data_IF_654504654828
#
_entry.id   IF_654504654828
#
_cell.length_a   1.000
_cell.length_b   1.000
_cell.length_c   1.000
_cell.angle_alpha   90.00
_cell.angle_beta   90.00
_cell.angle_gamma   90.00
#
_symmetry.space_group_name_H-M   'P 1'
#
loop_
_entity.id
_entity.type
_entity.pdbx_description
1 polymer ?
#
# COMPACT_ATOMS: atom_id res chain seq x y z
N UNK A 1 -9.26 -10.73 3.46
CA UNK A 1 -8.31 -10.29 3.09
C UNK A 1 -6.80 -10.88 2.44
N UNK A 2 -6.31 -11.05 1.45
CA UNK A 2 -4.80 -11.78 1.07
C UNK A 2 -4.12 -10.66 1.59
N UNK A 3 -2.52 -11.45 2.02
CA UNK A 3 -1.77 -10.23 2.35
C UNK A 3 -0.37 -11.42 1.26
N UNK A 4 0.33 -10.31 0.78
CA UNK A 4 1.26 -11.05 0.59
C UNK A 4 2.58 -9.78 0.09
N UNK A 5 4.02 -10.81 0.70
CA UNK A 5 5.27 -10.02 0.70
C UNK A 5 6.22 -9.94 -0.27
N UNK A 6 7.15 -9.74 -1.21
CA UNK A 6 7.69 -10.10 -1.82
C UNK A 6 9.15 -9.15 -1.50
N UNK A 7 10.13 -9.53 -2.18
CA UNK A 7 11.41 -8.89 -1.99
C UNK A 7 12.46 -9.37 -3.51
N UNK A 8 12.64 -8.05 -4.20
CA UNK A 8 13.33 -8.62 -5.60
C UNK A 8 14.80 -8.09 -5.45
N UNK A 9 15.64 -8.66 -4.99
CA UNK A 9 17.35 -8.60 -4.65
C UNK A 9 17.83 -7.74 -5.84
N UNK A 10 16.88 -7.79 -6.88
CA UNK A 10 17.76 -6.87 -8.49
C UNK A 10 17.47 -5.11 -8.00
N UNK A 11 16.53 -4.75 -7.81
CA UNK A 11 15.97 -3.71 -7.50
C UNK A 11 16.08 -3.29 -6.31
N UNK A 12 16.45 -3.83 -4.94
CA UNK A 12 16.33 -3.47 -3.60
C UNK A 12 15.02 -3.52 -3.50
N UNK A 13 14.11 -4.08 -3.61
CA UNK A 13 12.42 -3.73 -3.80
C UNK A 13 11.39 -4.38 -3.09
N UNK A 14 11.35 -4.03 -1.46
CA UNK A 14 9.79 -4.87 -0.74
C UNK A 14 9.42 -4.43 -1.34
N UNK A 15 7.84 -5.39 -1.39
CA UNK A 15 6.60 -5.05 -2.41
C UNK A 15 5.55 -5.67 -1.44
N UNK A 16 4.58 -5.08 -0.37
CA UNK A 16 4.13 -5.74 0.20
C UNK A 16 2.28 -5.33 -0.50
N UNK A 17 1.23 -6.30 -0.94
CA UNK A 17 0.30 -6.27 -1.59
C UNK A 17 -0.59 -6.62 -0.33
N UNK A 18 -1.66 -5.84 -0.27
CA UNK A 18 -2.86 -6.15 0.40
C UNK A 18 -4.40 -6.55 -0.42
N UNK A 19 -4.91 -7.41 -0.83
CA UNK A 19 -5.83 -7.24 -1.48
C UNK A 19 -7.42 -7.86 -0.76
N UNK A 20 -8.33 -7.17 -0.84
CA UNK A 20 -9.28 -7.43 -0.18
C UNK A 20 -10.49 -7.42 -1.47
N UNK A 21 -11.69 -8.54 -1.57
CA UNK A 21 -12.89 -8.66 -2.37
C UNK A 21 -13.85 -7.62 -2.11
N UNK A 22 -14.08 -6.70 -3.14
CA UNK A 22 -14.71 -5.78 -3.20
C UNK A 22 -14.73 -4.58 -2.80
N UNK A 23 -13.23 -4.36 -2.23
CA UNK A 23 -13.32 -3.28 -1.86
C UNK A 23 -12.96 -2.13 -2.30
N UNK A 24 -12.88 -2.27 -3.73
CA UNK A 24 -13.40 -1.29 -4.62
C UNK A 24 -15.20 -0.57 -4.55
N UNK A 25 -15.80 -1.65 -4.72
CA UNK A 25 -17.20 -1.72 -4.33
C UNK A 25 -17.72 -0.80 -2.87
N UNK A 26 -17.04 -1.42 -1.95
CA UNK A 26 -17.04 -0.21 -0.97
C UNK A 26 -16.65 1.06 -0.98
N UNK A 27 -15.57 1.19 -1.45
CA UNK A 27 -15.21 2.69 -1.81
C UNK A 27 -16.13 3.21 -2.88
N UNK A 28 -16.71 2.94 -3.82
CA UNK A 28 -17.57 3.91 -4.84
C UNK A 28 -19.17 3.65 -4.01
N UNK A 29 -19.27 2.89 -2.93
CA UNK A 29 -20.53 3.00 -2.65
C UNK A 29 -20.91 3.35 -1.60
N UNK A 30 -19.85 4.63 -0.99
CA UNK A 30 -19.69 5.08 0.36
C UNK A 30 -19.80 4.75 1.52
N UNK A 31 -19.21 3.24 1.40
CA UNK A 31 -19.41 2.25 2.73
C UNK A 31 -17.98 2.36 3.43
N UNK A 32 -16.84 3.29 2.90
CA UNK A 32 -15.36 3.49 3.27
C UNK A 32 -15.24 5.32 3.74
N UNK A 33 -15.79 5.85 4.46
CA UNK A 33 -15.77 7.23 4.77
C UNK A 33 -14.46 7.72 4.37
N UNK A 34 -14.33 9.01 3.98
CA UNK A 34 -12.96 9.09 4.03
C UNK A 34 -12.32 9.36 5.05
N UNK A 35 -12.52 9.73 6.28
CA UNK A 35 -11.88 9.27 7.67
C UNK A 35 -10.88 7.95 7.39
N UNK A 36 -12.19 7.09 7.39
CA UNK A 36 -11.58 5.34 7.25
C UNK A 36 -10.53 5.48 6.27
N UNK A 37 -10.83 6.13 5.03
CA UNK A 37 -9.72 5.81 3.85
C UNK A 37 -8.34 6.69 4.31
N UNK A 38 -8.16 8.03 5.05
CA UNK A 38 -7.50 8.46 5.37
C UNK A 38 -6.59 7.91 6.45
N UNK A 39 -7.00 7.50 7.54
CA UNK A 39 -6.77 6.45 8.79
C UNK A 39 -5.82 5.14 7.79
N UNK A 40 -6.30 4.57 6.92
CA UNK A 40 -5.83 3.54 5.99
C UNK A 40 -4.08 3.89 5.31
N UNK A 41 -4.95 5.48 4.70
CA UNK A 41 -3.89 5.78 4.01
C UNK A 41 -2.32 6.04 4.70
N UNK A 42 -2.53 6.88 5.81
CA UNK A 42 -1.81 7.50 7.33
C UNK A 42 -0.91 6.30 7.65
N UNK A 43 -1.79 4.83 7.55
CA UNK A 43 -1.08 3.93 8.28
C UNK A 43 -0.24 3.12 7.52
N UNK A 44 -0.64 3.30 6.21
CA UNK A 44 0.37 2.66 5.47
C UNK A 44 1.69 3.60 4.72
N UNK A 45 1.37 4.79 4.70
CA UNK A 45 2.51 5.92 4.97
C UNK A 45 3.84 5.59 6.27
N UNK A 46 2.96 5.59 7.36
CA UNK A 46 4.00 5.15 8.48
C UNK A 46 4.93 3.70 8.32
N UNK A 47 3.99 2.95 7.87
CA UNK A 47 4.39 1.21 8.06
C UNK A 47 6.00 1.04 6.66
N UNK A 48 5.62 1.86 5.73
CA UNK A 48 6.17 1.80 4.43
C UNK A 48 8.05 2.93 5.07
N UNK A 49 7.48 3.88 5.70
CA UNK A 49 8.33 4.96 6.26
C UNK A 49 9.11 3.92 7.59
N UNK A 50 8.47 3.78 8.39
CA UNK A 50 9.12 2.99 9.67
C UNK A 50 9.92 1.91 8.86
N UNK A 51 9.57 0.63 7.81
CA UNK A 51 10.35 -0.01 7.73
C UNK A 51 11.74 0.01 7.07
N UNK A 52 11.39 0.76 5.96
CA UNK A 52 12.76 2.24 5.37
C UNK A 52 13.53 2.27 6.95
N UNK A 53 13.06 2.80 7.28
CA UNK A 53 14.11 3.52 8.97
C UNK A 53 14.50 2.45 9.31
N UNK A 54 13.81 1.14 9.52
CA UNK A 54 14.77 0.06 10.27
C UNK A 54 15.15 -1.19 9.09
N UNK A 55 14.75 -0.70 8.05
CA UNK A 55 16.01 -1.60 7.17
C UNK A 55 17.34 -1.77 7.11
N UNK A 56 18.62 -0.42 7.48
CA UNK A 56 19.79 -0.67 8.31
C UNK A 56 19.79 -1.45 8.99
N UNK A 57 19.30 -1.50 9.91
CA UNK A 57 19.48 -2.42 11.66
C UNK A 57 19.34 -3.77 11.38
N UNK A 58 18.39 -4.12 10.21
CA UNK A 58 17.98 -5.75 10.24
C UNK A 58 18.78 -6.16 8.47
N UNK A 59 19.73 -5.57 8.36
CA UNK A 59 20.78 -6.09 7.38
C UNK A 59 20.02 -5.94 5.96
N UNK A 60 19.04 -4.95 5.15
CA UNK A 60 18.19 -4.60 4.27
C UNK A 60 18.81 -3.35 4.14
N UNK A 61 19.94 -2.26 4.11
CA UNK A 61 19.97 -1.13 4.02
C UNK A 61 19.90 -0.77 2.51
N UNK A 62 19.26 0.51 2.35
CA UNK A 62 18.78 0.66 1.29
C UNK A 62 17.75 -0.10 0.28
N UNK A 63 17.09 -0.58 0.91
CA UNK A 63 15.64 -1.07 0.40
C UNK A 63 14.58 -0.25 0.50
N UNK A 64 14.08 -0.07 -0.59
CA UNK A 64 12.84 0.40 -1.02
C UNK A 64 11.52 0.18 -0.90
N UNK A 65 10.58 0.47 -0.24
CA UNK A 65 8.94 0.39 0.78
C UNK A 65 8.15 0.62 -0.41
N UNK A 66 7.48 -0.63 -1.24
CA UNK A 66 6.63 -0.25 -1.99
C UNK A 66 5.27 -1.04 -1.25
N UNK A 67 4.20 -0.15 -1.01
CA UNK A 67 3.02 -0.91 -0.06
C UNK A 67 2.01 -0.84 -1.11
N UNK A 68 0.81 -1.73 -1.64
CA UNK A 68 -0.34 -1.21 -2.62
C UNK A 68 -1.47 -2.40 -1.93
N UNK A 69 -2.45 -1.21 -2.10
CA UNK A 69 -3.86 -1.94 -1.63
C UNK A 69 -4.26 -2.30 -3.09
N UNK A 70 -5.08 -3.38 -3.35
CA UNK A 70 -5.36 -3.69 -4.23
C UNK A 70 -7.06 -4.56 -4.25
N UNK A 71 -7.81 -4.61 -5.50
CA UNK A 71 -9.25 -4.23 -5.16
C UNK A 71 -10.10 -5.33 -4.96
N UNK A 72 -9.24 -6.33 -5.63
CA UNK A 72 -9.40 -8.40 -5.58
C UNK A 72 -8.58 -9.09 -5.77
N UNK A 73 -8.71 -9.79 -5.20
CA UNK A 73 -8.15 -11.86 -5.42
C UNK A 73 -7.26 -11.78 -7.05
N UNK A 74 -7.68 -11.04 -8.21
CA UNK A 74 -7.02 -11.59 -9.22
C UNK A 74 -6.63 -9.92 -9.70
N UNK A 75 -5.74 -8.80 -8.40
CA UNK A 75 -5.37 -7.92 -8.46
C UNK A 75 -4.97 -7.37 -9.70
N UNK A 76 -6.48 -6.67 -10.24
CA UNK A 76 -6.89 -6.33 -11.43
C UNK A 76 -6.58 -5.05 -11.44
N UNK A 77 -7.01 -4.01 -10.55
CA UNK A 77 -6.93 -2.86 -9.58
C UNK A 77 -6.15 -2.49 -8.45
N UNK A 78 -5.48 -1.52 -8.72
CA UNK A 78 -4.75 -0.39 -7.66
C UNK A 78 -5.54 0.29 -7.05
N UNK A 79 -5.78 0.47 -5.89
CA UNK A 79 -6.89 1.12 -5.05
C UNK A 79 -5.89 2.31 -4.40
N UNK A 80 -4.93 2.25 -4.03
CA UNK A 80 -3.82 2.42 -3.13
C UNK A 80 -2.67 2.51 -3.49
N UNK A 81 -1.56 2.85 -3.26
CA UNK A 81 0.09 2.69 -3.84
C UNK A 81 0.84 3.67 -3.05
N UNK A 82 1.95 3.23 -1.83
CA UNK A 82 2.83 4.21 -1.05
C UNK A 82 3.95 3.54 -1.65
N UNK A 83 5.43 4.69 -1.66
CA UNK A 83 6.59 4.43 -1.86
C UNK A 83 7.35 5.15 -1.11
N UNK A 84 8.21 4.32 -0.14
CA UNK A 84 9.43 5.22 0.81
C UNK A 84 8.49 6.33 1.27
N UNK A 85 6.76 5.90 1.75
CA UNK A 85 6.48 7.13 2.81
C UNK A 85 5.43 8.09 1.62
N UNK A 86 5.99 7.89 0.24
CA UNK A 86 5.54 9.11 -0.54
C UNK A 86 4.34 8.09 -1.62
N UNK A 87 3.17 8.76 -1.13
CA UNK A 87 1.66 8.34 -2.21
C UNK A 87 2.32 8.38 -3.39
N UNK A 88 1.99 7.37 -4.08
CA UNK A 88 2.56 7.33 -6.26
C UNK A 88 0.88 7.42 -6.17
N UNK A 89 -0.44 6.91 -6.01
CA UNK A 89 -1.58 6.63 -6.15
C UNK A 89 -2.32 6.54 -4.85
N UNK A 90 -3.85 7.21 -5.00
CA UNK A 90 -5.27 6.78 -4.41
C UNK A 90 -6.39 7.51 -5.16
N UNK A 91 -6.67 5.99 -5.06
CA UNK A 91 -8.24 6.34 -5.79
C UNK A 91 -9.50 7.46 -4.87
N UNK A 92 -8.88 7.64 -3.73
CA UNK A 92 -10.36 8.71 -3.41
C UNK A 92 -9.52 10.03 -3.98
N UNK A 93 -8.43 9.98 -4.04
CA UNK A 93 -7.60 11.53 -4.91
C UNK A 93 -7.89 11.61 -5.82
N UNK A 94 -7.82 11.18 -6.88
CA UNK A 94 -8.41 11.22 -8.33
C UNK A 94 -10.14 11.46 -8.49
N UNK A 95 -10.72 11.64 -8.03
CA UNK A 95 -12.02 11.44 -7.93
C UNK A 95 -12.64 12.99 -7.81
N UNK A 96 -11.88 13.96 -7.34
CA UNK A 96 -11.74 15.68 -7.81
C UNK A 96 -12.20 16.06 -9.13
#
# INVERSE_FOLDING_TARGET
MKFDVSFDETTSLMTITMSEDGMANRIVSDLVSEEEWTTIRDGMVDVSTSIQDLGPYYGFPDTSVQISILNDSQEDRVLFSVLDGTILYDVMEEQE
#
